data_IF_588727860999
#
_entry.id   IF_588727860999
#
_cell.length_a   1.000
_cell.length_b   1.000
_cell.length_c   1.000
_cell.angle_alpha   90.00
_cell.angle_beta   90.00
_cell.angle_gamma   90.00
#
_symmetry.space_group_name_H-M   'P 1'
#
loop_
_entity.id
_entity.type
_entity.pdbx_description
1 polymer ?
#
# COMPACT_ATOMS: atom_id res chain seq x y z
N UNK A 1 62.11 49.81 -3.35
CA UNK A 1 63.61 49.26 -4.53
C UNK A 1 62.35 48.60 -5.45
N UNK A 2 62.42 48.45 -6.57
CA UNK A 2 63.30 48.30 -8.06
C UNK A 2 63.73 46.42 -7.66
N UNK A 3 63.35 45.42 -8.62
CA UNK A 3 63.68 45.92 -10.22
C UNK A 3 62.29 44.72 -10.49
N UNK A 4 61.89 44.42 -11.31
CA UNK A 4 61.92 44.85 -13.16
C UNK A 4 60.93 44.62 -13.77
N UNK A 5 59.97 45.36 -14.91
CA UNK A 5 60.61 46.01 -16.36
C UNK A 5 60.72 45.00 -17.39
N UNK A 6 60.14 45.52 -18.45
CA UNK A 6 60.03 44.84 -19.93
C UNK A 6 58.85 43.80 -20.97
N UNK A 7 58.49 43.67 -21.31
CA UNK A 7 57.98 45.13 -22.74
C UNK A 7 57.31 43.95 -23.71
N UNK A 8 56.14 45.10 -24.62
CA UNK A 8 55.48 44.34 -25.38
C UNK A 8 56.25 43.99 -26.77
N UNK A 9 55.72 42.70 -27.53
CA UNK A 9 55.83 42.74 -29.24
C UNK A 9 54.47 41.76 -29.41
N UNK A 10 54.67 41.58 -31.31
CA UNK A 10 53.20 41.47 -31.93
C UNK A 10 53.18 40.73 -32.73
N UNK A 11 52.28 40.30 -33.07
CA UNK A 11 51.49 39.60 -34.52
C UNK A 11 52.39 38.61 -35.26
N UNK A 12 51.13 37.72 -35.98
CA UNK A 12 51.82 36.76 -37.23
C UNK A 12 50.82 35.44 -36.90
N UNK A 13 49.68 34.89 -37.71
CA UNK A 13 48.85 35.46 -38.61
C UNK A 13 48.02 34.88 -39.12
N UNK A 14 47.01 34.89 -39.98
CA UNK A 14 45.98 34.71 -41.17
C UNK A 14 45.98 33.25 -41.67
N UNK A 15 44.65 32.99 -41.98
CA UNK A 15 43.31 33.51 -42.30
C UNK A 15 41.85 33.08 -41.99
N UNK A 16 41.14 33.06 -42.22
CA UNK A 16 40.29 34.02 -43.63
C UNK A 16 39.10 34.07 -43.18
N UNK A 17 37.94 34.91 -44.00
CA UNK A 17 37.42 35.06 -45.13
C UNK A 17 36.04 34.43 -45.48
N UNK A 18 34.89 34.76 -45.87
CA UNK A 18 34.00 35.92 -45.80
C UNK A 18 32.44 34.92 -45.85
N UNK A 19 31.54 36.19 -45.13
CA UNK A 19 30.65 37.07 -45.14
C UNK A 19 30.28 37.35 -46.91
N UNK A 20 29.07 37.42 -46.97
CA UNK A 20 27.87 38.30 -46.67
C UNK A 20 26.75 38.68 -47.37
N UNK A 21 25.39 38.72 -46.50
CA UNK A 21 24.30 39.26 -47.09
C UNK A 21 23.45 39.30 -48.58
N UNK A 22 21.84 39.44 -48.49
CA UNK A 22 21.13 39.10 -49.58
C UNK A 22 19.69 38.86 -49.39
N UNK A 23 18.71 39.55 -50.07
CA UNK A 23 17.57 39.39 -49.82
C UNK A 23 16.52 40.30 -51.00
N UNK A 24 15.51 40.56 -51.36
CA UNK A 24 14.06 39.95 -50.98
C UNK A 24 12.89 39.62 -52.03
N UNK A 25 11.79 39.40 -51.97
CA UNK A 25 10.59 39.64 -52.55
C UNK A 25 9.77 38.27 -53.54
N UNK A 26 9.37 37.90 -53.55
CA UNK A 26 8.01 37.35 -54.13
C UNK A 26 8.08 36.87 -55.00
N UNK A 27 7.34 35.89 -55.13
CA UNK A 27 5.67 35.90 -56.50
C UNK A 27 6.77 35.25 -57.97
N UNK A 28 5.89 34.57 -58.77
CA UNK A 28 4.20 33.41 -58.40
C UNK A 28 4.82 32.56 -59.60
N UNK A 29 4.03 30.90 -58.74
CA UNK A 29 3.24 30.35 -60.20
C UNK A 29 3.70 29.34 -61.04
N UNK A 30 4.26 28.33 -61.59
CA UNK A 30 3.67 27.54 -62.70
C UNK A 30 3.97 25.92 -62.13
N UNK A 31 2.95 25.50 -62.37
CA UNK A 31 2.41 23.98 -62.51
C UNK A 31 3.39 22.73 -63.21
N UNK A 32 3.41 21.52 -63.27
CA UNK A 32 2.63 20.29 -62.37
C UNK A 32 3.17 19.43 -62.50
N UNK A 33 2.83 18.18 -61.66
CA UNK A 33 3.00 16.43 -61.76
C UNK A 33 4.71 15.76 -61.48
N UNK A 34 4.66 15.11 -60.84
CA UNK A 34 4.29 14.35 -59.96
C UNK A 34 4.48 13.72 -58.44
N UNK A 35 3.70 13.71 -57.62
CA UNK A 35 4.18 12.89 -56.16
C UNK A 35 4.00 11.51 -56.15
N UNK A 36 5.04 10.98 -54.84
CA UNK A 36 5.50 9.49 -55.23
C UNK A 36 4.35 8.48 -54.14
N UNK A 37 4.61 7.22 -54.76
CA UNK A 37 3.62 6.39 -54.51
C UNK A 37 3.20 6.06 -52.85
N UNK A 38 2.07 6.28 -52.18
CA UNK A 38 1.72 6.38 -51.01
C UNK A 38 1.68 4.45 -50.70
N UNK A 39 2.84 3.79 -50.42
CA UNK A 39 2.69 2.65 -49.96
C UNK A 39 1.60 2.70 -48.18
N UNK A 40 0.24 2.00 -48.26
CA UNK A 40 -0.28 2.19 -47.72
C UNK A 40 -0.14 1.22 -46.12
N UNK A 41 0.50 1.74 -45.20
CA UNK A 41 0.23 0.59 -43.75
C UNK A 41 -0.52 0.12 -43.11
N UNK A 42 -1.06 -0.66 -43.20
CA UNK A 42 -2.45 -1.10 -42.42
C UNK A 42 -1.90 -1.18 -41.09
N UNK A 43 -3.10 -0.35 -40.41
CA UNK A 43 -3.23 -0.72 -39.05
C UNK A 43 -2.96 -1.54 -38.66
N UNK A 44 -1.86 -2.24 -37.99
CA UNK A 44 -1.86 -3.61 -36.87
C UNK A 44 -2.65 -3.51 -35.68
N UNK A 45 -4.14 -2.87 -35.83
CA UNK A 45 -4.72 -3.28 -34.96
C UNK A 45 -5.65 -4.34 -34.76
N UNK A 46 -5.07 -5.20 -34.70
CA UNK A 46 -5.67 -6.36 -34.27
C UNK A 46 -6.39 -6.53 -33.00
N UNK A 47 -7.87 -6.30 -33.53
CA UNK A 47 -8.95 -6.71 -32.09
C UNK A 47 -8.51 -7.93 -31.87
N UNK A 48 -8.25 -8.07 -30.94
CA UNK A 48 -8.49 -10.15 -30.31
C UNK A 48 -9.42 -9.96 -29.80
N UNK A 49 -10.47 -11.17 -30.26
CA UNK A 49 -11.76 -10.85 -29.77
C UNK A 49 -11.96 -11.00 -28.07
N UNK A 50 -13.36 -10.14 -27.94
CA UNK A 50 -13.51 -10.12 -26.66
C UNK A 50 -14.53 -11.85 -26.27
N UNK A 51 -14.09 -12.78 -26.46
CA UNK A 51 -14.45 -14.05 -26.42
C UNK A 51 -13.42 -15.08 -26.47
N UNK A 52 -12.16 -15.60 -25.83
CA UNK A 52 -11.42 -16.72 -25.86
C UNK A 52 -10.57 -16.64 -23.81
N UNK A 53 -11.76 -16.42 -23.26
CA UNK A 53 -11.14 -17.09 -21.82
C UNK A 53 -12.27 -18.28 -21.27
N UNK A 54 -13.03 -19.18 -22.19
CA UNK A 54 -13.86 -20.17 -21.94
C UNK A 54 -13.95 -21.12 -20.58
N UNK A 55 -13.92 -21.07 -19.60
CA UNK A 55 -14.27 -21.75 -19.00
C UNK A 55 -15.19 -22.34 -18.54
N UNK A 56 -15.88 -23.03 -19.45
CA UNK A 56 -17.67 -23.93 -20.08
C UNK A 56 -17.75 -24.91 -18.57
N UNK A 57 -18.39 -23.76 -17.75
CA UNK A 57 -19.23 -24.44 -17.10
C UNK A 57 -20.58 -23.79 -17.76
N UNK A 58 -21.60 -25.35 -18.16
CA UNK A 58 -22.98 -24.48 -18.95
C UNK A 58 -23.84 -24.97 -17.53
N UNK A 59 -23.76 -24.08 -16.56
CA UNK A 59 -24.92 -23.36 -15.57
C UNK A 59 -25.41 -22.09 -15.97
N UNK A 60 -26.50 -21.57 -15.70
CA UNK A 60 -27.08 -20.87 -16.19
C UNK A 60 -26.41 -19.79 -15.66
N UNK A 61 -26.41 -18.41 -15.91
CA UNK A 61 -25.72 -16.95 -15.33
C UNK A 61 -27.51 -16.81 -15.41
N UNK A 62 -27.60 -16.72 -14.23
CA UNK A 62 -29.34 -16.57 -14.00
C UNK A 62 -28.89 -14.30 -13.49
N UNK A 63 -28.22 -13.70 -13.54
CA UNK A 63 -27.65 -12.42 -13.08
C UNK A 63 -26.88 -11.71 -14.21
N UNK A 64 -27.30 -10.93 -14.96
CA UNK A 64 -26.40 -9.88 -15.93
C UNK A 64 -24.96 -9.21 -14.80
N UNK A 65 -23.81 -8.72 -15.87
CA UNK A 65 -23.29 -8.07 -14.85
C UNK A 65 -24.13 -6.72 -14.10
N UNK A 66 -24.57 -5.87 -14.64
CA UNK A 66 -25.90 -4.98 -13.91
C UNK A 66 -26.43 -5.37 -12.73
N UNK A 67 -26.36 -5.78 -13.05
CA UNK A 67 -27.52 -6.91 -11.69
C UNK A 67 -26.69 -7.38 -10.24
N UNK A 68 -25.16 -7.87 -10.96
CA UNK A 68 -24.30 -8.12 -10.12
C UNK A 68 -23.89 -6.59 -9.23
N UNK A 69 -23.97 -6.02 -9.89
CA UNK A 69 -23.24 -4.59 -9.32
C UNK A 69 -24.92 -4.13 -8.64
N UNK A 70 -25.75 -4.72 -8.02
CA UNK A 70 -27.38 -3.78 -7.42
C UNK A 70 -27.37 -4.74 -6.50
N UNK A 71 -27.47 -6.25 -6.81
CA UNK A 71 -27.10 -7.26 -5.57
C UNK A 71 -25.58 -6.64 -4.63
N UNK A 72 -26.08 -5.88 -3.55
CA UNK A 72 -24.64 -4.75 -3.03
C UNK A 72 -23.41 -5.65 -2.71
N UNK A 73 -22.36 -4.61 -2.84
CA UNK A 73 -21.21 -5.15 -2.73
C UNK A 73 -20.73 -6.12 -1.97
N UNK A 74 -20.78 -7.44 -1.94
CA UNK A 74 -19.90 -8.54 -1.21
C UNK A 74 -18.61 -9.09 -0.87
N UNK A 75 -17.60 -8.07 -1.85
CA UNK A 75 -16.23 -7.94 -1.09
C UNK A 75 -16.37 -7.18 0.03
N UNK A 76 -17.13 -6.34 0.36
CA UNK A 76 -17.32 -5.62 1.68
C UNK A 76 -17.70 -6.63 2.37
N UNK A 77 -16.89 -7.28 4.03
CA UNK A 77 -17.36 -7.37 4.88
C UNK A 77 -18.57 -6.96 5.66
N UNK A 78 -19.41 -7.44 6.42
CA UNK A 78 -20.72 -7.12 6.63
C UNK A 78 -20.25 -6.23 8.02
N UNK A 79 -20.42 -4.72 7.93
CA UNK A 79 -19.59 -3.91 9.13
C UNK A 79 -20.89 -4.40 10.45
N UNK A 80 -20.16 -4.65 11.35
CA UNK A 80 -20.29 -4.50 12.63
C UNK A 80 -20.84 -3.30 13.15
N UNK A 81 -22.36 -3.23 13.10
CA UNK A 81 -22.39 -1.76 14.27
C UNK A 81 -22.37 -1.93 15.33
N UNK A 82 -20.76 -1.68 15.83
CA UNK A 82 -20.07 -1.06 17.20
C UNK A 82 -21.08 0.11 17.46
N UNK A 83 -21.47 0.05 18.33
CA UNK A 83 -21.95 0.98 19.09
C UNK A 83 -21.07 1.96 19.98
N UNK A 84 -20.36 3.24 20.13
CA UNK A 84 -19.57 3.28 20.52
C UNK A 84 -19.92 3.74 22.38
N UNK A 85 -19.22 2.88 23.05
CA UNK A 85 -19.27 2.85 24.14
C UNK A 85 -18.96 4.15 24.93
N UNK A 86 -19.81 5.37 24.65
CA UNK A 86 -19.47 6.40 24.96
C UNK A 86 -18.86 6.89 26.63
N UNK A 87 -19.10 5.68 27.11
CA UNK A 87 -18.34 5.65 28.92
C UNK A 87 -16.99 5.80 29.04
N UNK A 88 -16.03 5.28 27.78
CA UNK A 88 -14.67 5.29 28.09
C UNK A 88 -13.94 6.07 27.74
N UNK A 89 -14.58 7.33 27.29
CA UNK A 89 -13.73 8.79 26.82
C UNK A 89 -13.44 9.73 28.28
N UNK A 90 -12.71 9.01 28.80
CA UNK A 90 -12.29 9.98 30.08
C UNK A 90 -10.69 10.88 29.70
N UNK A 91 -10.51 10.61 28.76
CA UNK A 91 -9.41 11.49 28.24
C UNK A 91 -8.92 11.28 26.33
N UNK A 92 -9.31 12.24 25.97
CA UNK A 92 -8.72 12.15 24.26
C UNK A 92 -7.38 13.05 24.43
N UNK A 93 -6.77 12.96 23.34
CA UNK A 93 -5.30 13.44 22.85
C UNK A 93 -5.60 13.89 21.44
N UNK A 94 -4.85 15.09 21.10
CA UNK A 94 -4.34 15.94 19.49
C UNK A 94 -3.06 15.03 19.65
N UNK A 95 -2.66 14.96 18.63
CA UNK A 95 -0.89 15.11 17.64
C UNK A 95 -0.18 16.53 18.22
N UNK A 96 -1.34 17.36 18.04
CA UNK A 96 -0.44 18.56 19.00
C UNK A 96 -0.14 18.55 20.59
N UNK A 97 -0.37 17.80 21.00
CA UNK A 97 -0.25 16.83 23.00
C UNK A 97 0.45 16.01 22.58
N UNK A 98 0.89 15.13 21.99
CA UNK A 98 1.49 13.65 21.55
C UNK A 98 2.70 14.39 20.99
N UNK A 99 2.91 15.29 20.11
CA UNK A 99 3.75 15.98 19.72
C UNK A 99 5.17 16.66 20.86
N UNK A 100 4.76 16.65 22.06
CA UNK A 100 4.95 17.66 23.04
C UNK A 100 5.62 16.68 24.19
N UNK A 101 5.09 15.43 23.92
CA UNK A 101 5.65 14.54 24.92
C UNK A 101 7.46 14.27 24.13
N UNK A 102 8.20 14.16 25.23
CA UNK A 102 9.26 13.30 24.87
C UNK A 102 9.46 11.50 24.53
N UNK A 103 9.67 11.06 24.21
CA UNK A 103 9.81 10.30 23.10
C UNK A 103 9.50 8.92 23.74
N UNK A 104 9.81 9.14 25.47
CA UNK A 104 9.16 7.60 26.39
C UNK A 104 7.97 8.00 26.79
N UNK A 105 7.44 9.28 27.08
CA UNK A 105 6.26 9.35 27.28
C UNK A 105 5.09 9.47 26.19
N UNK A 106 5.51 9.57 25.12
CA UNK A 106 4.98 9.04 24.07
C UNK A 106 4.63 7.88 23.66
N UNK A 107 5.65 6.88 23.90
CA UNK A 107 5.68 5.37 23.48
C UNK A 107 4.79 5.04 25.32
N UNK A 108 4.97 5.36 26.24
CA UNK A 108 3.95 4.65 27.14
C UNK A 108 2.53 5.22 27.39
N UNK A 109 2.08 6.48 26.34
CA UNK A 109 0.97 6.75 26.30
C UNK A 109 0.24 6.47 24.84
N UNK A 110 1.33 6.19 23.67
CA UNK A 110 0.46 4.88 22.94
C UNK A 110 0.33 3.62 23.15
N UNK A 111 0.56 3.26 24.65
CA UNK A 111 0.66 1.76 25.14
C UNK A 111 -0.74 1.69 26.03
N UNK A 112 -1.43 2.90 25.95
CA UNK A 112 -2.48 2.82 27.12
C UNK A 112 -3.95 3.63 26.58
N UNK A 113 -3.51 3.79 25.59
CA UNK A 113 -4.78 4.63 24.85
C UNK A 113 -5.36 3.87 23.44
N UNK A 114 -6.62 3.87 23.02
CA UNK A 114 -6.99 3.06 21.75
C UNK A 114 -7.00 4.22 20.94
N UNK A 115 -6.70 4.17 19.60
CA UNK A 115 -6.19 5.30 18.78
C UNK A 115 -7.61 5.78 18.32
N UNK A 116 -8.52 5.81 18.56
CA UNK A 116 -9.40 7.08 18.34
C UNK A 116 -9.58 7.91 19.28
N UNK A 117 -9.36 7.46 20.55
CA UNK A 117 -8.48 8.52 21.17
C UNK A 117 -8.24 9.66 20.79
N UNK A 118 -6.75 9.67 19.89
CA UNK A 118 -6.37 10.51 18.77
C UNK A 118 -7.14 11.54 17.72
N UNK A 119 -7.91 12.53 18.64
CA UNK A 119 -9.15 13.16 17.41
C UNK A 119 -8.69 13.53 15.95
N UNK A 120 -7.40 14.19 15.90
CA UNK A 120 -7.19 14.50 14.90
C UNK A 120 -5.95 13.54 14.23
N UNK A 121 -5.82 12.26 14.22
CA UNK A 121 -4.78 11.24 14.22
C UNK A 121 -4.78 11.16 12.19
N UNK A 122 -6.31 11.34 11.73
CA UNK A 122 -6.11 11.34 9.83
C UNK A 122 -6.46 12.32 9.43
N UNK A 123 -6.26 13.50 10.53
CA UNK A 123 -6.19 14.82 9.73
C UNK A 123 -5.25 15.46 9.12
N UNK A 124 -5.18 16.49 8.19
CA UNK A 124 -4.14 17.10 8.00
C UNK A 124 -4.13 18.73 8.44
N UNK A 125 -3.89 18.83 9.84
CA UNK A 125 -3.17 20.17 10.03
C UNK A 125 -1.80 20.50 10.54
N UNK A 126 -1.48 21.90 10.96
CA UNK A 126 0.23 22.18 10.73
C UNK A 126 0.46 21.26 11.97
N UNK A 127 -0.36 20.66 13.31
CA UNK A 127 0.39 19.61 14.32
C UNK A 127 0.43 18.52 13.66
N UNK A 128 -0.43 18.34 13.40
CA UNK A 128 0.12 16.40 12.26
C UNK A 128 0.77 16.73 11.53
N UNK A 129 1.12 17.64 10.86
CA UNK A 129 2.10 17.93 9.87
C UNK A 129 3.71 17.83 10.50
N UNK A 130 3.90 18.92 11.81
CA UNK A 130 4.78 18.84 12.68
C UNK A 130 4.83 17.45 13.25
N UNK A 131 4.02 16.67 13.80
CA UNK A 131 4.00 15.22 14.32
C UNK A 131 4.62 14.39 13.25
N UNK A 132 3.95 14.44 12.25
CA UNK A 132 4.50 12.83 10.86
C UNK A 132 5.85 13.73 10.45
N UNK A 133 6.05 14.66 10.41
CA UNK A 133 7.47 15.68 9.71
C UNK A 133 8.76 15.13 10.28
N UNK A 134 8.54 14.47 11.83
CA UNK A 134 9.79 14.22 12.21
C UNK A 134 10.44 12.81 12.32
N UNK A 135 10.96 12.47 11.19
CA UNK A 135 11.44 11.25 10.94
C UNK A 135 12.37 10.37 12.07
N UNK A 136 12.67 11.29 12.78
CA UNK A 136 13.21 10.45 14.14
C UNK A 136 12.38 9.79 14.65
N UNK A 137 11.40 10.42 15.37
CA UNK A 137 10.15 9.55 15.90
C UNK A 137 9.31 8.94 15.28
N UNK A 138 9.74 8.91 13.77
CA UNK A 138 8.97 7.43 13.12
C UNK A 138 9.41 6.70 13.07
N UNK A 139 11.03 6.29 13.12
CA UNK A 139 11.35 5.38 13.67
C UNK A 139 11.71 5.36 14.86
N UNK A 140 11.42 5.57 16.05
CA UNK A 140 11.43 5.36 16.98
C UNK A 140 9.72 4.63 17.47
N UNK A 141 8.86 5.15 17.00
CA UNK A 141 7.50 4.78 16.62
C UNK A 141 7.52 2.85 15.95
N UNK A 142 8.24 3.03 15.46
CA UNK A 142 8.47 2.06 14.03
C UNK A 142 9.06 1.02 14.83
N UNK A 143 10.17 1.31 15.49
CA UNK A 143 11.20 0.79 16.57
C UNK A 143 10.62 -0.05 17.33
N UNK A 144 10.18 0.90 18.42
CA UNK A 144 8.94 0.24 19.18
C UNK A 144 8.05 -0.86 19.37
N UNK A 145 7.15 -0.78 17.82
CA UNK A 145 6.19 -1.11 17.42
C UNK A 145 7.03 -2.72 17.42
N UNK A 146 8.27 -2.84 16.74
CA UNK A 146 8.84 -3.83 16.97
C UNK A 146 9.33 -4.45 18.35
N UNK A 147 9.62 -3.80 19.33
CA UNK A 147 9.86 -4.85 20.71
C UNK A 147 8.83 -4.96 21.47
N UNK A 148 7.27 -4.57 20.92
CA UNK A 148 5.80 -4.91 21.19
C UNK A 148 5.47 -6.41 20.70
N UNK A 149 5.75 -6.19 19.50
CA UNK A 149 5.58 -7.67 18.62
C UNK A 149 6.60 -8.71 19.39
N UNK A 150 7.72 -8.63 19.61
CA UNK A 150 8.64 -9.68 20.55
C UNK A 150 7.22 -10.23 21.74
N UNK A 151 6.88 -9.56 22.63
CA UNK A 151 6.37 -9.09 24.00
C UNK A 151 4.84 -9.38 23.91
N UNK A 152 4.13 -9.21 23.17
CA UNK A 152 2.58 -9.42 23.24
C UNK A 152 2.15 -10.59 23.37
N UNK A 153 0.94 -10.85 24.18
CA UNK A 153 0.68 -11.78 24.53
C UNK A 153 -0.61 -12.28 24.73
N UNK A 154 -1.53 -13.54 24.77
CA UNK A 154 -3.00 -13.71 24.49
C UNK A 154 -3.82 -12.78 25.57
N UNK A 155 -3.61 -12.52 26.30
CA UNK A 155 -3.85 -11.59 27.29
C UNK A 155 -3.66 -10.11 27.45
N UNK A 156 -2.56 -9.67 26.23
CA UNK A 156 -2.28 -8.56 25.94
C UNK A 156 -1.81 -8.10 25.03
N UNK A 157 -2.27 -7.47 23.79
CA UNK A 157 -1.52 -7.31 22.62
C UNK A 157 -0.38 -6.04 23.12
N UNK A 158 -0.19 -5.26 23.82
CA UNK A 158 0.91 -4.01 24.12
C UNK A 158 0.47 -3.08 23.59
N UNK A 159 -0.73 -2.48 23.08
CA UNK A 159 -0.94 -1.34 22.32
C UNK A 159 -0.44 -1.57 20.51
N UNK A 160 -0.26 -2.70 20.49
CA UNK A 160 -0.08 -2.88 18.66
C UNK A 160 -0.60 -2.20 18.04
N UNK A 161 -1.94 -2.19 18.01
CA UNK A 161 -3.19 -1.80 17.14
C UNK A 161 -3.14 0.23 16.86
N UNK A 162 -2.85 0.57 18.19
CA UNK A 162 -2.63 2.11 18.52
C UNK A 162 -1.44 2.71 18.03
N UNK A 163 -0.42 1.53 17.82
CA UNK A 163 1.24 1.89 16.94
C UNK A 163 0.62 1.70 15.91
N UNK A 164 -0.08 0.43 15.01
CA UNK A 164 0.11 0.69 14.09
C UNK A 164 -1.10 1.80 13.00
N UNK A 165 -2.07 2.21 13.56
CA UNK A 165 -3.22 3.35 13.66
C UNK A 165 -2.27 4.23 13.32
N UNK A 166 -1.73 4.71 14.11
CA UNK A 166 -0.07 5.77 14.09
C UNK A 166 0.49 5.74 13.06
N UNK A 167 0.88 4.53 12.52
CA UNK A 167 1.39 4.35 11.43
C UNK A 167 0.66 4.48 9.65
N UNK A 168 -0.23 4.12 10.02
CA UNK A 168 -0.87 4.19 9.02
C UNK A 168 -2.06 5.59 8.85
N UNK A 169 -1.94 6.14 9.82
CA UNK A 169 -2.50 7.28 9.69
C UNK A 169 -1.24 8.26 8.86
N UNK A 170 0.39 8.56 9.75
CA UNK A 170 1.28 8.92 8.92
C UNK A 170 1.10 8.63 7.65
N UNK A 171 1.46 7.49 6.98
CA UNK A 171 1.19 6.80 5.79
C UNK A 171 0.03 7.42 4.73
N UNK A 172 -1.04 7.48 5.45
CA UNK A 172 -2.29 8.13 4.69
C UNK A 172 -2.31 9.85 4.33
N UNK A 173 -1.78 10.63 5.69
CA UNK A 173 -1.89 12.06 5.41
C UNK A 173 -0.40 12.53 4.52
N UNK A 174 0.45 11.53 4.92
CA UNK A 174 1.70 11.45 3.51
C UNK A 174 1.11 11.57 2.42
N UNK A 175 0.65 10.53 1.94
CA UNK A 175 0.27 10.11 0.82
C UNK A 175 -0.67 11.22 -0.35
N UNK A 176 -1.47 12.13 0.34
CA UNK A 176 -2.19 12.76 0.35
C UNK A 176 -1.50 14.64 0.63
N UNK A 177 -0.49 14.59 0.91
CA UNK A 177 -0.22 15.65 1.55
C UNK A 177 1.34 15.98 1.10
N UNK A 178 2.02 16.79 -0.09
CA UNK A 178 3.24 16.59 -0.50
C UNK A 178 4.36 16.92 0.32
N UNK A 179 4.06 17.84 1.56
CA UNK A 179 5.34 18.56 2.50
C UNK A 179 5.86 17.02 3.52
N UNK A 180 4.41 15.87 3.14
CA UNK A 180 5.01 15.03 3.96
C UNK A 180 5.73 13.47 3.02
N UNK A 181 5.89 14.18 1.49
CA UNK A 181 6.45 12.96 0.28
C UNK A 181 7.10 11.83 1.00
N UNK A 182 7.72 11.99 1.84
CA UNK A 182 8.98 10.80 2.18
C UNK A 182 8.35 9.55 2.81
N UNK A 183 6.65 10.24 3.12
CA UNK A 183 5.83 9.29 3.89
C UNK A 183 5.30 8.52 2.68
N UNK A 184 5.55 8.50 1.11
CA UNK A 184 5.00 7.61 0.49
C UNK A 184 6.30 7.06 -0.43
N UNK A 185 7.17 7.27 0.04
CA UNK A 185 8.65 6.44 -0.37
C UNK A 185 8.86 4.73 0.13
N UNK A 186 8.58 4.03 -0.97
CA UNK A 186 8.53 2.35 -0.19
C UNK A 186 9.81 2.18 0.42
N UNK A 187 10.83 2.92 0.12
CA UNK A 187 12.22 2.65 1.05
C UNK A 187 12.00 3.03 2.89
N UNK A 188 10.99 3.98 3.17
CA UNK A 188 10.44 4.32 4.40
C UNK A 188 9.44 3.24 5.00
N UNK A 189 8.41 2.91 4.04
CA UNK A 189 7.83 1.83 4.40
C UNK A 189 8.17 0.87 4.99
N UNK A 190 9.06 0.28 3.93
CA UNK A 190 9.99 -0.93 4.31
C UNK A 190 10.54 -0.96 5.52
N UNK A 191 10.95 0.29 6.35
CA UNK A 191 11.39 -0.04 7.54
C UNK A 191 10.28 -0.26 8.39
N UNK A 192 9.01 -0.82 8.50
CA UNK A 192 8.17 -1.38 9.10
C UNK A 192 8.39 -3.15 8.51
N UNK A 193 9.39 -3.54 7.70
CA UNK A 193 9.22 -4.73 8.10
C UNK A 193 9.81 -5.58 8.61
N UNK A 194 11.03 -5.09 9.60
CA UNK A 194 11.40 -5.67 10.91
C UNK A 194 10.24 -5.61 11.71
N UNK A 195 9.42 -4.62 12.00
CA UNK A 195 8.39 -4.67 13.47
C UNK A 195 7.56 -5.59 12.69
N UNK A 196 7.02 -5.60 11.67
CA UNK A 196 6.01 -6.37 11.12
C UNK A 196 6.54 -8.33 11.56
N UNK A 197 7.81 -8.64 10.82
CA UNK A 197 8.57 -9.38 11.59
C UNK A 197 8.76 -10.00 12.93
N UNK A 198 8.79 -9.25 13.47
CA UNK A 198 8.99 -8.91 14.97
C UNK A 198 7.21 -9.38 15.48
N UNK A 199 6.00 -9.02 14.74
CA UNK A 199 5.24 -9.22 15.45
C UNK A 199 4.49 -11.29 15.23
N UNK A 200 5.22 -11.60 13.97
CA UNK A 200 4.66 -12.69 13.20
C UNK A 200 5.36 -13.64 13.85
N UNK A 201 6.62 -13.38 14.41
CA UNK A 201 7.62 -14.74 14.66
C UNK A 201 7.17 -14.66 16.75
N UNK A 202 6.54 -14.06 17.15
CA UNK A 202 5.98 -13.96 18.07
C UNK A 202 5.11 -15.59 18.43
N UNK A 203 5.25 -16.73 19.28
CA UNK A 203 4.56 -17.36 19.42
C UNK A 203 2.58 -17.31 20.15
N UNK A 204 2.34 -15.97 19.90
CA UNK A 204 0.83 -15.39 20.44
C UNK A 204 0.54 -14.83 18.83
N UNK A 205 1.14 -15.06 18.11
CA UNK A 205 1.03 -14.61 16.90
C UNK A 205 0.06 -15.61 15.50
N UNK A 206 -0.95 -15.70 16.21
CA UNK A 206 -2.43 -16.85 16.01
C UNK A 206 -3.71 -16.30 15.97
N UNK A 207 -4.73 -16.49 15.67
CA UNK A 207 -6.35 -16.97 16.16
C UNK A 207 -6.53 -17.69 17.29
N UNK A 208 -7.25 -16.78 18.01
CA UNK A 208 -7.70 -17.65 19.10
C UNK A 208 -8.19 -16.28 20.11
N UNK A 209 -7.83 -15.52 20.99
CA UNK A 209 -8.17 -14.79 22.04
C UNK A 209 -8.41 -13.27 20.77
N UNK A 210 -8.97 -12.31 21.74
CA UNK A 210 -9.53 -11.12 21.22
C UNK A 210 -8.18 -10.28 21.27
N UNK A 211 -7.15 -10.53 21.65
CA UNK A 211 -5.80 -9.79 22.08
C UNK A 211 -4.96 -10.29 20.92
N UNK A 212 -4.62 -11.52 20.84
CA UNK A 212 -4.21 -12.14 19.47
C UNK A 212 -5.43 -11.89 17.99
N UNK A 213 -6.26 -12.07 18.10
CA UNK A 213 -7.15 -11.87 16.75
C UNK A 213 -6.97 -10.07 16.08
N UNK A 214 -7.04 -8.81 17.09
CA UNK A 214 -6.68 -7.80 17.36
C UNK A 214 -5.08 -7.28 16.66
N UNK A 215 -4.31 -8.45 17.16
CA UNK A 215 -2.97 -7.77 16.84
C UNK A 215 -2.75 -8.62 15.26
N UNK A 216 -3.31 -9.98 15.18
CA UNK A 216 -3.49 -10.28 13.60
C UNK A 216 -3.82 -8.91 12.70
N UNK A 217 -5.09 -8.47 12.83
CA UNK A 217 -5.92 -7.78 12.13
C UNK A 217 -5.01 -6.30 11.97
N UNK A 218 -4.07 -6.14 12.98
CA UNK A 218 -3.29 -4.64 12.82
C UNK A 218 -1.92 -4.87 12.43
N UNK A 219 -1.67 -6.51 11.61
CA UNK A 219 -0.65 -6.67 11.00
C UNK A 219 -0.80 -6.71 9.69
N UNK A 220 -2.25 -7.02 8.74
CA UNK A 220 -2.51 -6.70 7.95
C UNK A 220 -2.88 -5.45 7.58
N UNK A 221 -3.61 -4.58 8.36
CA UNK A 221 -4.05 -3.23 8.07
C UNK A 221 -2.44 -2.53 7.91
N UNK A 222 -1.62 -3.15 8.37
CA UNK A 222 -0.04 -2.02 8.74
C UNK A 222 0.25 -2.77 7.18
N UNK A 223 0.37 -3.83 7.02
CA UNK A 223 1.05 -4.50 4.91
C UNK A 223 0.37 -3.34 4.10
N UNK A 224 -0.56 -2.75 4.22
CA UNK A 224 -1.55 -2.50 3.37
C UNK A 224 -1.63 -0.61 3.69
N UNK A 225 -0.64 -0.28 4.36
CA UNK A 225 -0.93 0.47 4.19
C UNK A 225 1.16 1.05 4.64
N UNK A 226 2.07 0.48 4.68
CA UNK A 226 3.49 0.47 4.71
C UNK A 226 3.81 -0.45 3.31
N UNK A 227 4.10 -1.93 3.63
CA UNK A 227 5.06 -2.62 2.84
C UNK A 227 4.39 -4.36 3.37
N UNK A 228 4.90 -5.05 2.21
CA UNK A 228 5.14 -6.66 2.54
C UNK A 228 6.61 -6.89 1.77
N UNK A 229 6.92 -8.33 1.80
CA UNK A 229 7.89 -9.14 1.26
C UNK A 229 7.75 -10.49 1.06
N UNK A 230 8.31 -11.48 0.85
CA UNK A 230 8.14 -12.81 0.83
C UNK A 230 7.78 -13.57 1.77
N UNK A 231 8.31 -12.97 2.92
CA UNK A 231 8.61 -13.45 4.65
C UNK A 231 7.04 -12.96 5.32
N UNK A 232 6.86 -11.75 5.19
CA UNK A 232 5.63 -11.46 5.61
C UNK A 232 4.60 -11.75 5.30
N UNK A 233 4.39 -12.10 3.76
CA UNK A 233 3.53 -12.99 3.33
C UNK A 233 3.23 -14.77 3.71
N UNK A 234 4.73 -14.59 3.73
CA UNK A 234 4.89 -16.26 4.43
C UNK A 234 3.98 -16.37 5.96
N UNK A 235 4.45 -15.26 6.93
CA UNK A 235 3.78 -15.79 8.02
C UNK A 235 2.14 -15.65 8.13
N UNK A 236 1.57 -14.75 6.82
CA UNK A 236 -0.01 -15.04 7.04
C UNK A 236 -0.31 -15.86 6.01
N UNK A 237 -0.02 -16.75 5.55
CA UNK A 237 -0.31 -18.52 5.35
C UNK A 237 -0.88 -19.07 6.51
N UNK A 238 0.20 -19.01 7.81
CA UNK A 238 -0.37 -19.89 8.76
C UNK A 238 -1.26 -19.43 9.44
N UNK A 239 -1.55 -18.39 9.30
CA UNK A 239 -2.99 -17.52 9.95
C UNK A 239 -4.78 -18.28 9.02
N UNK A 240 -3.66 -17.67 7.58
CA UNK A 240 -5.49 -18.28 6.50
C UNK A 240 -5.32 -19.74 6.72
N UNK A 241 -4.16 -20.63 6.82
CA UNK A 241 -4.39 -21.66 7.33
C UNK A 241 -4.53 -22.55 8.05
N UNK A 242 -4.76 -21.75 9.83
CA UNK A 242 -5.60 -21.86 11.06
C UNK A 242 -7.14 -21.35 10.65
N UNK A 243 -7.51 -20.41 10.43
CA UNK A 243 -8.83 -20.24 9.64
C UNK A 243 -9.51 -21.53 9.18
N UNK A 244 -8.87 -21.70 7.74
CA UNK A 244 -9.48 -22.70 6.91
C UNK A 244 -9.47 -24.28 7.68
N UNK A 245 -8.49 -24.48 8.32
CA UNK A 245 -8.47 -25.96 9.36
C UNK A 245 -9.59 -25.72 10.26
N UNK A 246 -9.86 -24.52 10.97
CA UNK A 246 -11.31 -24.43 12.05
C UNK A 246 -12.27 -23.32 11.13
N UNK A 247 -12.40 -23.89 9.64
CA UNK A 247 -13.44 -22.94 9.68
C UNK A 247 -15.05 -22.83 9.97
N UNK A 248 -15.63 -23.87 10.25
CA UNK A 248 -16.79 -24.05 10.49
C UNK A 248 -16.63 -23.67 12.34
N UNK A 249 -15.94 -23.78 12.85
CA UNK A 249 -16.12 -22.22 13.72
C UNK A 249 -15.95 -20.97 13.78
N UNK A 250 -15.12 -20.89 13.31
CA UNK A 250 -14.28 -19.56 12.88
C UNK A 250 -14.93 -18.54 11.56
N UNK A 251 -15.49 -18.93 11.56
CA UNK A 251 -16.74 -18.08 10.27
C UNK A 251 -17.42 -17.49 10.66
N UNK A 252 -18.06 -17.79 11.64
CA UNK A 252 -19.27 -17.44 12.38
C UNK A 252 -18.69 -16.39 13.40
N UNK A 253 -16.94 -16.06 13.77
CA UNK A 253 -16.48 -15.02 14.67
C UNK A 253 -15.74 -13.58 14.09
N UNK A 254 -16.50 -13.21 14.90
CA UNK A 254 -16.21 -11.46 13.55
C UNK A 254 -14.81 -10.95 13.73
N UNK A 255 -14.40 -11.57 15.13
CA UNK A 255 -12.76 -11.12 15.20
C UNK A 255 -11.68 -11.27 13.82
N UNK A 256 -11.98 -12.99 13.85
CA UNK A 256 -11.49 -13.57 13.37
C UNK A 256 -11.57 -13.45 11.86
N UNK A 257 -12.63 -13.66 11.49
CA UNK A 257 -12.70 -13.18 10.14
C UNK A 257 -11.94 -11.69 9.43
N UNK A 258 -12.01 -10.78 10.77
CA UNK A 258 -11.53 -9.38 10.53
C UNK A 258 -10.38 -9.72 10.47
N UNK A 259 -9.34 -10.37 11.38
CA UNK A 259 -8.17 -10.43 10.69
C UNK A 259 -7.68 -11.17 9.73
N UNK A 260 -8.32 -12.41 8.98
CA UNK A 260 -8.09 -12.47 7.78
C UNK A 260 -8.76 -11.59 6.54
N UNK A 261 -9.30 -11.11 6.64
CA UNK A 261 -9.75 -10.07 6.22
C UNK A 261 -8.79 -9.17 5.50
N UNK A 262 -8.21 -8.09 6.61
CA UNK A 262 -7.61 -7.48 6.72
C UNK A 262 -5.91 -7.71 5.92
N UNK A 263 -5.82 -8.99 6.07
CA UNK A 263 -4.53 -9.80 6.15
C UNK A 263 -4.56 -9.98 4.21
N UNK A 264 -5.87 -10.70 3.14
CA UNK A 264 -6.04 -10.76 2.06
C UNK A 264 -5.68 -9.48 1.48
N UNK A 265 -6.09 -8.84 2.33
CA UNK A 265 -6.87 -6.77 1.50
C UNK A 265 -5.41 -6.04 2.07
N UNK A 266 -4.73 -6.48 2.32
CA UNK A 266 -3.13 -5.84 2.91
C UNK A 266 -2.26 -6.28 2.10
N UNK A 267 -2.52 -7.79 1.73
CA UNK A 267 -0.91 -8.24 1.08
C UNK A 267 -1.15 -7.61 -0.80
N UNK A 268 -2.59 -7.83 -0.68
CA UNK A 268 -3.00 -7.53 -2.54
C UNK A 268 -3.11 -6.07 -2.67
N UNK A 269 -3.54 -5.20 -2.12
CA UNK A 269 -3.05 -3.86 -1.74
C UNK A 269 -1.88 -3.51 -2.02
N UNK A 270 -0.98 -3.74 -1.33
CA UNK A 270 0.71 -3.90 -1.31
C UNK A 270 1.33 -4.11 -2.59
N UNK A 271 0.68 -5.19 -3.27
CA UNK A 271 0.89 -5.57 -4.16
C UNK A 271 0.75 -4.51 -5.70
N UNK A 272 -0.73 -5.20 -5.44
CA UNK A 272 -0.88 -3.70 -6.57
C UNK A 272 -0.35 -2.13 -6.48
N UNK A 273 -0.51 -1.65 -5.13
CA UNK A 273 0.19 -0.42 -5.49
C UNK A 273 2.02 -0.27 -5.84
N UNK A 274 2.83 -1.29 -5.44
CA UNK A 274 4.04 -1.89 -5.71
C UNK A 274 4.18 -2.04 -7.44
N UNK A 275 3.13 -2.55 -8.17
CA UNK A 275 3.16 -2.76 -9.42
C UNK A 275 2.65 -1.65 -10.21
N UNK A 276 1.81 -0.41 -9.42
CA UNK A 276 1.40 1.29 -10.00
C UNK A 276 2.29 1.35 -10.27
N UNK A 277 3.04 1.90 -9.12
CA UNK A 277 4.36 2.90 -8.47
C UNK A 277 5.40 2.38 -8.97
N UNK A 278 5.83 1.16 -9.34
CA UNK A 278 7.34 0.83 -9.73
C UNK A 278 6.91 0.41 -11.63
N UNK A 279 5.90 0.46 -12.04
CA UNK A 279 5.30 0.04 -13.12
C UNK A 279 6.32 -1.11 -13.77
N UNK A 280 6.99 -1.87 -12.78
CA UNK A 280 7.74 -3.49 -13.16
C UNK A 280 6.02 -4.31 -13.91
N UNK A 281 6.67 -5.63 -14.24
CA UNK A 281 5.90 -6.56 -14.66
C UNK A 281 6.08 -7.95 -13.39
N UNK A 282 4.66 -8.04 -13.25
CA UNK A 282 4.88 -9.34 -12.37
C UNK A 282 5.90 -10.33 -12.28
N UNK A 283 6.43 -10.21 -13.03
CA UNK A 283 7.75 -11.47 -12.76
C UNK A 283 8.92 -10.73 -12.35
N UNK A 284 9.38 -9.27 -12.15
CA UNK A 284 9.94 -8.56 -11.79
C UNK A 284 10.13 -7.86 -10.36
N UNK A 285 8.99 -8.48 -9.63
CA UNK A 285 8.10 -8.10 -8.42
C UNK A 285 9.21 -9.20 -7.45
N UNK A 286 9.44 -9.06 -6.10
CA UNK A 286 10.11 -9.88 -4.71
C UNK A 286 9.54 -10.93 -5.07
N UNK A 287 8.05 -10.66 -4.95
CA UNK A 287 7.15 -12.24 -4.21
C UNK A 287 7.07 -13.40 -5.77
N UNK A 288 7.29 -12.98 -7.23
CA UNK A 288 7.29 -13.66 -8.49
C UNK A 288 8.05 -14.98 -7.83
N UNK A 289 6.99 -16.43 -8.21
CA UNK A 289 7.24 -18.00 -8.00
C UNK A 289 6.94 -17.86 -6.44
N UNK A 290 6.81 -16.91 -5.50
CA UNK A 290 7.10 -17.15 -4.42
C UNK A 290 6.03 -17.27 -3.23
N UNK A 291 4.75 -17.23 -3.83
CA UNK A 291 3.64 -17.00 -3.10
C UNK A 291 2.17 -17.90 -3.16
N UNK A 292 2.77 -19.28 -4.08
CA UNK A 292 2.01 -20.68 -4.10
C UNK A 292 1.06 -20.73 -2.81
N UNK A 293 1.97 -20.74 -1.57
CA UNK A 293 1.29 -21.34 -0.16
C UNK A 293 0.10 -19.83 -0.01
N UNK A 294 0.41 -19.13 -0.34
CA UNK A 294 -0.73 -17.66 -0.02
C UNK A 294 -1.82 -18.27 -0.56
N UNK A 295 -1.55 -17.96 -2.38
CA UNK A 295 -2.65 -18.46 -2.87
C UNK A 295 -3.54 -19.82 -2.69
N UNK A 296 -2.89 -20.97 -2.44
CA UNK A 296 -3.45 -21.93 -1.87
C UNK A 296 -4.23 -21.99 -1.12
N UNK A 297 -3.73 -21.33 0.06
CA UNK A 297 -4.98 -20.81 1.44
C UNK A 297 -6.39 -19.77 0.80
N UNK A 298 -5.82 -18.89 -0.14
CA UNK A 298 -7.00 -18.31 -0.42
C UNK A 298 -7.92 -18.89 -1.61
N UNK A 299 -7.60 -19.63 -2.20
CA UNK A 299 -7.89 -20.78 -3.32
C UNK A 299 -8.83 -22.15 -2.16
N UNK A 300 -8.30 -22.21 -0.83
CA UNK A 300 -9.21 -22.81 0.09
C UNK A 300 -10.31 -22.16 0.68
N UNK A 301 -10.15 -21.13 0.87
CA UNK A 301 -11.16 -19.95 0.95
C UNK A 301 -12.47 -19.99 -0.37
N UNK A 302 -12.03 -19.58 -1.68
CA UNK A 302 -12.67 -19.35 -2.65
C UNK A 302 -13.36 -20.83 -3.29
N UNK A 303 -13.28 -21.95 -2.58
CA UNK A 303 -13.43 -23.46 -3.33
C UNK A 303 -14.26 -23.70 -1.64
N UNK A 304 -14.38 -23.32 -1.12
CA UNK A 304 -15.95 -23.43 -0.11
C UNK A 304 -17.18 -23.87 -0.94
N UNK A 305 -16.98 -25.34 -1.05
CA UNK A 305 -18.21 -25.52 -1.99
C UNK A 305 -19.80 -25.95 -1.00
N UNK A 306 -19.88 -25.26 0.08
CA UNK A 306 -20.99 -25.38 0.86
C UNK A 306 -21.37 -23.54 1.28
N UNK A 307 -21.78 -22.88 0.26
CA UNK A 307 -22.15 -21.32 0.30
C UNK A 307 -23.54 -21.05 1.35
N UNK A 308 -23.14 -20.20 2.40
CA UNK A 308 -24.20 -20.13 3.19
C UNK A 308 -23.84 -18.30 3.80
N UNK A 309 -25.19 -17.91 4.83
CA UNK A 309 -25.04 -16.31 4.43
C UNK A 309 -23.79 -16.02 5.45
N UNK A 310 -23.09 -16.78 6.42
CA UNK A 310 -22.48 -16.60 7.03
C UNK A 310 -20.74 -16.64 6.40
N UNK A 311 -20.81 -17.45 5.44
CA UNK A 311 -19.45 -17.69 4.64
C UNK A 311 -19.24 -16.56 2.77
N UNK A 312 -20.61 -16.66 2.74
CA UNK A 312 -20.63 -15.85 1.13
C UNK A 312 -19.76 -14.64 1.00
N UNK A 313 -19.68 -13.73 1.92
CA UNK A 313 -18.34 -12.57 1.82
C UNK A 313 -17.12 -13.14 2.03
N UNK A 314 -16.93 -14.28 2.52
CA UNK A 314 -15.56 -14.50 2.34
C UNK A 314 -14.63 -15.35 1.40
N UNK A 315 -15.69 -16.29 0.96
CA UNK A 315 -15.65 -16.96 -0.99
C UNK A 315 -15.68 -15.72 -1.85
N UNK A 316 -16.44 -14.77 -1.34
CA UNK A 316 -16.16 -13.67 -2.58
C UNK A 316 -15.07 -12.68 -2.28
N UNK A 317 -14.35 -12.85 -1.59
CA UNK A 317 -13.06 -12.02 -1.49
C UNK A 317 -11.46 -13.44 -1.46
N UNK A 318 -11.99 -14.62 -1.75
CA UNK A 318 -11.01 -15.67 -1.97
C UNK A 318 -11.36 -15.90 -3.38
N UNK A 319 -12.27 -15.47 -4.24
CA UNK A 319 -12.64 -15.69 -5.65
C UNK A 319 -11.79 -14.26 -6.24
N UNK A 320 -11.53 -12.84 -5.44
CA UNK A 320 -11.56 -11.40 -6.12
C UNK A 320 -10.25 -11.54 -6.25
#
# INVERSE_FOLDING_TARGET
MNKNLKFTQMMIGISTVALSFGSIQTQVSAEEKVPYNILQMKPIGTETSKDEMVHATKTEEILTFEERLKVGDFSQRPTLAMKRDESQLKQSYTLAELNKMPDRELIDTLSKISWNQITDLFQFNQDTKAFYQNKERMNVIINELGQRGKSFTKEDSKGIETFVEVLRSAFYVGYYNNELSYLKERSFHDKCLPALKAIAKNLNFALGTAEQDRVVAAYGKLIGNASSDTETVQYAVNILKQYNDNLSTYVSDYAKGQAVYEIVKGIDYDIQSYLQDTNKKPYETMWYGKMDNFINEVNRIALVGNITNENSWLINNGIY
#
